data_IF_027650118185
#
_entry.id   IF_027650118185
#
_cell.length_a   1.000
_cell.length_b   1.000
_cell.length_c   1.000
_cell.angle_alpha   90.00
_cell.angle_beta   90.00
_cell.angle_gamma   90.00
#
_symmetry.space_group_name_H-M   'P 1'
#
loop_
_entity.id
_entity.type
_entity.pdbx_description
1 polymer ?
#
# COMPACT_ATOMS: atom_id res chain seq x y z
N UNK A 1 -24.89 73.27 -27.94
CA UNK A 1 -24.81 72.04 -28.52
C UNK A 1 -24.37 71.46 -27.61
N UNK A 2 -24.49 70.38 -26.87
CA UNK A 2 -23.31 69.57 -26.09
C UNK A 2 -22.66 68.61 -27.02
N UNK A 3 -21.83 68.75 -27.03
CA UNK A 3 -20.84 67.17 -27.16
C UNK A 3 -20.43 66.36 -25.74
N UNK A 4 -21.23 65.30 -25.36
CA UNK A 4 -20.78 63.79 -24.43
C UNK A 4 -19.35 63.56 -25.08
N UNK A 5 -18.19 63.96 -24.47
CA UNK A 5 -17.08 63.12 -24.30
C UNK A 5 -17.28 61.16 -24.49
N UNK A 6 -16.98 60.67 -24.87
CA UNK A 6 -16.60 59.50 -25.51
C UNK A 6 -15.53 58.70 -24.33
N UNK A 7 -15.73 58.59 -23.10
CA UNK A 7 -14.89 58.06 -22.24
C UNK A 7 -15.28 56.65 -21.67
N UNK A 8 -15.17 55.98 -22.47
CA UNK A 8 -16.52 54.50 -22.45
C UNK A 8 -15.35 53.13 -22.18
N UNK A 9 -14.47 53.16 -23.15
CA UNK A 9 -13.67 52.22 -23.01
C UNK A 9 -12.58 51.33 -22.92
N UNK A 10 -11.85 52.40 -22.15
CA UNK A 10 -10.38 52.41 -22.19
C UNK A 10 -9.96 52.07 -20.33
N UNK A 11 -11.00 52.06 -19.51
CA UNK A 11 -11.00 51.60 -18.00
C UNK A 11 -11.94 50.57 -17.94
N UNK A 12 -11.90 49.66 -18.87
CA UNK A 12 -12.34 48.25 -18.61
C UNK A 12 -11.59 47.32 -19.48
N UNK A 13 -10.49 47.64 -20.27
CA UNK A 13 -9.64 46.73 -20.78
C UNK A 13 -8.40 46.31 -19.31
N UNK A 14 -8.14 47.42 -18.69
CA UNK A 14 -7.22 47.41 -17.53
C UNK A 14 -7.73 47.24 -16.52
N UNK A 15 -8.91 46.77 -15.91
CA UNK A 15 -9.52 46.67 -15.00
C UNK A 15 -9.51 44.65 -14.93
N UNK A 16 -9.56 44.32 -16.29
CA UNK A 16 -9.40 43.07 -16.34
C UNK A 16 -8.25 42.39 -16.20
N UNK A 17 -7.29 43.21 -16.79
CA UNK A 17 -5.72 42.96 -16.94
C UNK A 17 -5.07 42.90 -15.40
N UNK A 18 -5.62 43.49 -14.62
CA UNK A 18 -5.41 43.60 -12.85
C UNK A 18 -5.26 42.29 -12.25
N UNK A 19 -6.48 42.42 -12.36
CA UNK A 19 -7.70 40.63 -12.28
C UNK A 19 -6.79 39.98 -12.75
N UNK A 20 -6.41 39.40 -13.47
CA UNK A 20 -5.57 38.64 -14.35
C UNK A 20 -4.38 38.29 -13.73
N UNK A 21 -3.40 39.51 -13.50
CA UNK A 21 -2.46 39.58 -12.69
C UNK A 21 -1.93 39.20 -11.52
N UNK A 22 -3.02 39.62 -10.86
CA UNK A 22 -3.11 39.38 -9.41
C UNK A 22 -3.53 37.97 -8.81
N UNK A 23 -4.81 37.43 -9.71
CA UNK A 23 -4.75 35.90 -9.58
C UNK A 23 -3.45 35.22 -10.39
N UNK A 24 -2.40 35.56 -11.49
CA UNK A 24 -1.50 34.81 -11.88
C UNK A 24 -0.70 35.00 -10.91
N UNK A 25 -0.36 35.88 -9.94
CA UNK A 25 0.45 36.39 -8.86
C UNK A 25 0.48 35.59 -7.68
N UNK A 26 -0.79 34.86 -7.46
CA UNK A 26 -1.59 34.35 -6.35
C UNK A 26 -1.13 32.82 -6.61
N UNK A 27 -1.24 32.12 -7.94
CA UNK A 27 -0.73 30.84 -8.36
C UNK A 27 0.41 30.51 -7.89
N UNK A 28 1.58 31.29 -8.18
CA UNK A 28 2.73 30.46 -7.56
C UNK A 28 3.59 29.73 -7.05
N UNK A 29 2.10 30.64 -5.28
CA UNK A 29 2.66 29.99 -3.80
C UNK A 29 1.81 29.15 -3.34
N UNK A 30 1.09 28.87 -4.15
CA UNK A 30 0.28 27.16 -3.69
C UNK A 30 0.39 26.10 -4.76
N UNK A 31 0.69 26.53 -5.83
CA UNK A 31 1.33 25.51 -6.62
C UNK A 31 2.69 24.36 -6.36
N UNK A 32 3.00 24.68 -5.60
CA UNK A 32 3.98 24.23 -5.34
C UNK A 32 3.88 22.52 -4.17
N UNK A 33 2.57 22.59 -3.90
CA UNK A 33 2.07 21.36 -3.21
C UNK A 33 1.80 20.22 -4.23
N UNK A 34 2.54 19.68 -4.21
CA UNK A 34 2.48 17.74 -4.57
C UNK A 34 1.23 17.40 -5.64
N UNK A 35 0.49 18.59 -5.97
CA UNK A 35 -0.34 17.77 -7.27
C UNK A 35 -0.50 16.75 -8.07
N UNK A 36 0.71 16.71 -8.49
CA UNK A 36 0.84 15.80 -9.65
C UNK A 36 2.14 15.18 -9.79
N UNK A 37 2.62 14.56 -8.13
CA UNK A 37 3.97 13.87 -8.17
C UNK A 37 3.34 12.38 -8.42
N UNK A 38 4.04 11.61 -9.21
CA UNK A 38 3.22 10.29 -9.38
C UNK A 38 3.85 9.92 -7.73
N UNK A 39 2.05 9.12 -6.89
CA UNK A 39 2.62 8.90 -5.34
C UNK A 39 3.23 7.27 -6.24
N UNK A 40 4.02 7.64 -5.28
CA UNK A 40 5.12 6.31 -4.94
C UNK A 40 3.73 4.75 -5.39
N UNK A 41 4.01 3.45 -6.50
CA UNK A 41 2.57 2.53 -6.16
C UNK A 41 3.14 2.23 -4.56
N UNK A 42 4.07 2.17 -4.37
CA UNK A 42 4.34 1.55 -2.71
C UNK A 42 3.86 2.56 -1.37
N UNK A 43 4.18 3.45 -1.67
CA UNK A 43 3.32 4.77 -0.77
C UNK A 43 1.97 4.45 -0.93
N UNK A 44 1.02 4.57 -2.01
CA UNK A 44 -0.06 4.29 -2.32
C UNK A 44 -0.59 3.09 -1.42
N UNK A 45 0.27 1.80 -1.80
CA UNK A 45 -0.19 0.68 -1.38
C UNK A 45 -0.46 0.49 0.33
N UNK A 46 0.64 1.59 1.07
CA UNK A 46 0.64 1.78 2.24
C UNK A 46 -0.25 2.54 2.91
N UNK A 47 -0.72 3.27 1.73
CA UNK A 47 -2.13 4.04 2.61
C UNK A 47 -3.32 3.23 2.44
N UNK A 48 -3.71 2.50 1.31
CA UNK A 48 -4.61 1.32 1.51
C UNK A 48 -4.43 0.27 2.74
N UNK A 49 -3.50 -0.11 2.85
CA UNK A 49 -3.14 -1.32 4.34
C UNK A 49 -3.70 -0.32 5.19
N UNK A 50 -2.86 0.90 5.26
CA UNK A 50 -3.50 1.67 7.24
C UNK A 50 -4.68 1.67 6.85
N UNK A 51 -5.55 2.25 5.73
CA UNK A 51 -6.57 2.85 5.66
C UNK A 51 -7.52 1.45 6.13
N UNK A 52 -7.82 0.23 5.43
CA UNK A 52 -8.22 -0.85 5.62
C UNK A 52 -7.97 -1.53 6.98
N UNK A 53 -6.78 -1.69 7.29
CA UNK A 53 -6.39 -2.10 8.69
C UNK A 53 -7.21 -1.05 9.79
N UNK A 54 -7.45 0.00 9.51
CA UNK A 54 -8.23 1.13 10.49
C UNK A 54 -9.53 0.52 10.54
N UNK A 55 -10.08 0.35 9.31
CA UNK A 55 -11.44 -0.17 9.20
C UNK A 55 -11.98 -1.60 9.78
N UNK A 56 -11.19 -2.58 10.38
CA UNK A 56 -11.41 -3.75 10.73
C UNK A 56 -11.29 -4.21 9.72
N UNK A 57 -11.06 -4.50 8.25
CA UNK A 57 -11.54 -5.55 7.42
C UNK A 57 -10.53 -7.11 7.73
N UNK A 58 -11.75 -8.01 7.84
CA UNK A 58 -11.34 -9.61 8.27
C UNK A 58 -10.11 -9.41 7.48
N UNK A 59 -9.46 -9.75 7.91
CA UNK A 59 -7.56 -10.39 7.40
C UNK A 59 -6.59 -8.80 7.42
N UNK A 60 -7.27 -7.66 7.84
CA UNK A 60 -6.19 -7.07 8.26
C UNK A 60 -6.32 -6.14 9.43
N UNK A 61 -6.73 -6.70 10.46
CA UNK A 61 -6.52 -6.11 11.94
C UNK A 61 -5.30 -7.67 12.42
N UNK A 62 -4.71 -6.96 13.61
CA UNK A 62 -4.54 -5.72 13.87
C UNK A 62 -3.88 -4.47 13.17
N UNK A 63 -4.07 -3.59 13.76
CA UNK A 63 -3.30 -2.30 12.83
C UNK A 63 -1.38 -3.02 13.16
N UNK A 64 -1.21 -2.65 11.93
CA UNK A 64 0.32 -2.33 12.03
C UNK A 64 1.14 -1.30 12.49
N UNK A 65 2.08 -1.51 13.38
CA UNK A 65 3.04 0.10 13.53
C UNK A 65 4.15 -0.33 12.93
N UNK A 66 4.43 -0.90 11.84
CA UNK A 66 5.68 -0.80 10.54
C UNK A 66 5.12 -1.90 9.72
N UNK A 67 5.51 -1.06 8.25
CA UNK A 67 5.00 -1.98 7.25
C UNK A 67 6.22 -1.80 6.27
N UNK A 68 6.86 -2.60 5.67
CA UNK A 68 7.74 -2.94 4.73
C UNK A 68 7.92 -3.55 3.61
N UNK A 69 8.24 -3.11 2.46
CA UNK A 69 7.80 -3.66 1.20
C UNK A 69 9.12 -4.89 1.18
N UNK A 70 9.10 -5.71 0.79
CA UNK A 70 9.83 -7.10 0.55
C UNK A 70 10.00 -7.60 -0.46
N UNK A 71 9.09 -7.47 -1.75
CA UNK A 71 9.29 -7.87 -3.24
C UNK A 71 7.97 -7.19 -3.66
N UNK A 72 8.08 -6.67 -5.35
CA UNK A 72 7.40 -6.54 -6.40
C UNK A 72 7.25 -7.46 -7.26
N UNK A 73 6.17 -7.87 -7.51
CA UNK A 73 5.99 -8.87 -8.58
C UNK A 73 5.70 -7.96 -10.11
N UNK A 74 5.94 -8.52 -11.29
CA UNK A 74 6.10 -8.41 -12.30
C UNK A 74 4.74 -7.61 -12.79
N UNK A 75 3.69 -7.83 -12.00
CA UNK A 75 1.87 -7.48 -11.86
C UNK A 75 1.97 -6.22 -10.99
N UNK A 76 2.57 -6.00 -10.49
CA UNK A 76 2.25 -4.49 -9.71
C UNK A 76 1.84 -4.69 -8.21
N UNK A 77 2.07 -5.97 -7.52
CA UNK A 77 1.94 -6.26 -6.58
C UNK A 77 3.09 -6.18 -5.43
N UNK A 78 2.65 -6.27 -4.37
CA UNK A 78 3.98 -6.14 -3.40
C UNK A 78 3.51 -7.09 -2.09
N UNK A 79 4.69 -7.73 -2.00
CA UNK A 79 4.54 -9.00 -0.88
C UNK A 79 5.25 -7.72 0.50
N UNK A 80 4.45 -7.74 1.75
CA UNK A 80 4.67 -6.44 2.64
C UNK A 80 5.15 -7.71 3.83
N UNK A 81 6.02 -7.05 4.40
CA UNK A 81 6.13 -7.48 6.68
C UNK A 81 5.83 -6.47 7.18
N UNK A 82 5.01 -6.63 8.47
CA UNK A 82 4.51 -5.69 9.21
C UNK A 82 4.54 -6.32 10.38
N UNK A 83 4.84 -5.34 11.33
CA UNK A 83 4.73 -6.07 12.79
C UNK A 83 2.95 -4.90 13.57
N UNK A 84 2.54 -5.80 13.78
CA UNK A 84 2.08 -4.88 15.00
C UNK A 84 2.08 -4.51 16.01
N UNK A 85 0.88 -3.90 16.63
CA UNK A 85 1.41 -2.92 17.89
C UNK A 85 1.39 -4.08 19.04
N UNK A 86 0.42 -5.20 18.88
CA UNK A 86 0.98 -6.30 19.56
C UNK A 86 1.87 -7.12 19.66
N UNK A 87 2.87 -6.89 18.73
CA UNK A 87 4.24 -7.42 18.17
C UNK A 87 4.15 -8.65 17.28
N UNK A 88 2.74 -9.11 17.34
CA UNK A 88 3.06 -9.84 15.96
C UNK A 88 3.20 -9.69 14.44
N UNK A 89 3.74 -10.95 13.68
CA UNK A 89 3.96 -10.10 12.10
C UNK A 89 2.57 -10.81 11.89
N UNK A 90 2.67 -9.70 10.41
CA UNK A 90 1.65 -9.69 9.40
C UNK A 90 2.47 -9.98 8.04
N UNK A 91 1.59 -9.77 7.42
CA UNK A 91 2.13 -9.94 5.49
C UNK A 91 1.25 -9.89 4.90
N UNK A 92 0.88 -9.59 3.14
CA UNK A 92 0.46 -9.44 2.88
C UNK A 92 0.96 -9.96 0.87
N UNK A 93 -0.14 -9.88 0.09
CA UNK A 93 0.05 -9.44 -0.81
C UNK A 93 -0.70 -8.31 -2.01
N UNK A 94 -0.28 -7.05 -1.79
CA UNK A 94 -1.16 -6.46 -2.12
C UNK A 94 -0.83 -5.23 -3.29
N UNK A 95 -1.69 -4.62 -3.24
CA UNK A 95 -1.23 -3.13 -4.39
C UNK A 95 -2.22 -2.48 -3.71
N UNK A 96 -2.59 -0.90 -4.27
CA UNK A 96 -3.32 0.39 -3.80
C UNK A 96 -4.84 0.02 -4.62
N UNK A 97 -5.06 -1.26 -5.16
CA UNK A 97 -6.45 -1.61 -5.52
C UNK A 97 -6.88 -2.46 -4.74
N UNK A 98 -6.49 -3.42 -3.88
CA UNK A 98 -6.48 -4.94 -3.14
C UNK A 98 -5.65 -5.76 -2.97
N UNK A 99 -5.66 -6.58 -2.85
CA UNK A 99 -4.88 -8.59 -2.04
C UNK A 99 -5.43 -8.96 -1.19
N UNK A 100 -4.10 -9.71 -0.74
CA UNK A 100 -4.75 -10.74 0.39
C UNK A 100 -3.37 -10.20 1.17
N UNK A 101 -4.58 -10.18 3.11
CA UNK A 101 -3.43 -9.56 4.01
C UNK A 101 -3.40 -10.59 4.64
N UNK A 102 -2.47 -11.70 5.20
CA UNK A 102 -2.28 -12.62 6.51
C UNK A 102 -1.62 -12.12 7.68
N UNK A 103 -2.68 -11.79 7.95
CA UNK A 103 -2.59 -11.55 9.83
C UNK A 103 -1.79 -13.00 10.49
N UNK A 104 -0.73 -12.98 11.48
CA UNK A 104 -0.25 -14.20 12.00
C UNK A 104 -1.66 -14.92 12.51
N UNK A 105 -1.42 -16.24 12.05
CA UNK A 105 -2.62 -17.20 12.29
C UNK A 105 -3.13 -17.48 13.70
N UNK A 106 -4.35 -17.40 13.86
CA UNK A 106 -5.27 -17.34 15.21
C UNK A 106 -4.81 -18.24 15.88
N UNK A 107 -3.37 -18.18 17.16
CA UNK A 107 -3.59 -18.63 18.26
C UNK A 107 -2.23 -19.58 18.47
N UNK A 108 -1.10 -18.85 18.57
CA UNK A 108 0.33 -19.06 19.32
C UNK A 108 0.44 -17.51 20.22
N UNK A 109 0.76 -17.34 21.10
CA UNK A 109 1.30 -16.79 22.04
C UNK A 109 2.32 -17.51 22.59
N UNK A 110 3.05 -17.53 21.99
CA UNK A 110 4.28 -18.93 22.06
C UNK A 110 5.63 -17.67 22.48
N UNK A 111 5.51 -17.67 23.96
CA UNK A 111 6.58 -17.46 24.72
C UNK A 111 8.36 -16.59 24.66
N UNK A 112 8.47 -16.56 23.40
CA UNK A 112 9.84 -16.24 21.96
C UNK A 112 9.46 -15.26 21.45
N UNK A 113 9.54 -13.77 21.72
CA UNK A 113 9.84 -13.21 20.20
C UNK A 113 10.98 -13.20 19.29
N UNK A 114 11.81 -14.32 19.20
CA UNK A 114 13.22 -14.38 18.69
C UNK A 114 12.82 -15.14 17.27
N UNK A 115 10.78 -15.70 17.27
CA UNK A 115 10.68 -16.80 15.77
C UNK A 115 9.65 -16.59 15.72
N UNK A 116 9.46 -15.35 15.07
CA UNK A 116 8.08 -14.88 14.66
C UNK A 116 7.78 -14.89 13.41
N UNK A 117 7.23 -16.70 12.89
CA UNK A 117 7.20 -16.96 11.45
C UNK A 117 5.55 -16.60 11.21
N UNK A 118 4.96 -16.78 9.93
CA UNK A 118 3.94 -16.75 9.62
C UNK A 118 3.85 -17.16 7.81
N UNK A 119 3.01 -18.33 7.41
CA UNK A 119 3.08 -18.44 6.80
C UNK A 119 1.38 -19.00 5.88
N UNK A 120 1.10 -18.41 4.88
CA UNK A 120 -0.20 -18.37 3.73
C UNK A 120 -0.40 -18.60 2.59
N UNK A 121 -1.34 -19.13 1.93
CA UNK A 121 -1.68 -19.08 0.79
C UNK A 121 -2.68 -18.20 -0.17
N UNK A 122 -2.40 -17.62 -1.41
CA UNK A 122 -3.77 -16.99 -1.52
C UNK A 122 -3.83 -17.79 -2.85
N UNK A 123 -4.77 -17.67 -3.97
CA UNK A 123 -5.63 -17.98 -5.17
C UNK A 123 -6.11 -16.67 -5.39
N UNK A 124 -5.97 -16.18 -6.52
CA UNK A 124 -7.09 -14.95 -7.52
C UNK A 124 -7.59 -15.56 -8.72
N UNK A 125 -8.14 -14.96 -9.32
CA UNK A 125 -9.23 -15.50 -10.29
C UNK A 125 -8.47 -15.65 -11.61
N UNK A 126 -7.27 -15.35 -11.65
CA UNK A 126 -6.14 -15.27 -12.46
C UNK A 126 -5.55 -16.42 -12.58
N UNK A 127 -4.99 -17.15 -13.27
CA UNK A 127 -3.98 -18.50 -13.31
C UNK A 127 -2.59 -18.45 -13.16
N UNK A 128 -2.14 -17.25 -13.06
CA UNK A 128 -0.84 -17.01 -12.51
C UNK A 128 -0.62 -16.25 -11.17
N UNK A 129 -1.85 -16.40 -10.43
CA UNK A 129 -1.98 -15.35 -9.11
C UNK A 129 -2.37 -16.70 -7.99
N UNK A 130 -1.94 -18.23 -7.89
CA UNK A 130 -2.29 -19.14 -7.33
C UNK A 130 -0.41 -19.00 -6.12
N UNK A 131 -0.55 -18.49 -5.21
CA UNK A 131 0.87 -18.52 -5.04
C UNK A 131 1.08 -18.63 -3.24
N UNK A 132 2.01 -18.72 -2.35
CA UNK A 132 2.54 -18.47 -0.94
C UNK A 132 3.34 -18.51 -0.57
N UNK A 133 3.24 -17.38 0.84
CA UNK A 133 4.49 -16.60 0.75
C UNK A 133 4.13 -17.24 2.82
N UNK A 134 5.91 -17.26 3.15
CA UNK A 134 6.28 -17.52 4.15
C UNK A 134 7.17 -16.46 4.23
N UNK A 135 7.07 -15.53 5.77
CA UNK A 135 7.69 -14.78 6.27
C UNK A 135 8.08 -14.67 7.86
N UNK A 136 9.25 -14.14 8.86
CA UNK A 136 9.88 -14.27 9.77
C UNK A 136 10.51 -12.89 9.77
N UNK A 137 10.76 -12.57 11.15
CA UNK A 137 11.47 -11.43 11.47
C UNK A 137 12.98 -11.95 11.30
N UNK A 138 14.38 -11.18 10.81
CA UNK A 138 15.68 -11.55 11.25
C UNK A 138 16.01 -11.15 12.25
N UNK A 139 16.58 -12.31 12.87
CA UNK A 139 17.13 -12.57 14.17
C UNK A 139 17.80 -11.27 14.31
N UNK A 140 18.73 -10.88 13.45
CA UNK A 140 19.96 -10.11 13.52
C UNK A 140 19.31 -8.79 13.04
N UNK A 141 18.13 -8.02 13.14
CA UNK A 141 17.59 -6.92 12.03
C UNK A 141 16.28 -6.63 13.19
N UNK A 142 16.08 -5.57 13.99
CA UNK A 142 14.49 -5.14 14.79
C UNK A 142 13.69 -5.02 13.71
N UNK A 143 14.02 -4.38 12.38
CA UNK A 143 12.89 -3.97 11.35
C UNK A 143 13.33 -4.97 10.14
N UNK A 144 14.15 -6.02 10.01
CA UNK A 144 14.27 -7.05 8.59
C UNK A 144 13.54 -8.60 8.68
N UNK A 145 12.96 -8.71 7.77
CA UNK A 145 12.20 -9.69 7.51
C UNK A 145 12.88 -10.63 6.59
N UNK A 146 12.90 -12.01 6.86
CA UNK A 146 13.40 -13.09 5.54
C UNK A 146 11.80 -13.78 5.47
N UNK A 147 12.08 -13.75 4.24
CA UNK A 147 11.03 -14.03 3.54
C UNK A 147 10.90 -15.30 2.28
N UNK A 148 9.97 -15.95 1.81
CA UNK A 148 9.98 -16.41 0.78
C UNK A 148 8.46 -16.84 0.27
N UNK A 149 8.84 -16.03 -1.15
CA UNK A 149 7.68 -16.09 -2.44
C UNK A 149 7.47 -17.43 -3.26
N UNK A 150 6.55 -17.92 -3.41
CA UNK A 150 6.31 -19.61 -4.23
C UNK A 150 4.78 -19.09 -4.93
N UNK A 151 4.62 -19.02 -6.65
CA UNK A 151 4.02 -18.91 -7.29
C UNK A 151 3.48 -20.33 -8.06
N UNK A 152 2.08 -20.60 -8.55
CA UNK A 152 2.30 -21.60 -8.86
C UNK A 152 0.81 -21.56 -10.02
N UNK A 153 0.57 -22.49 -10.87
CA UNK A 153 -0.31 -22.59 -12.04
C UNK A 153 -1.70 -22.83 -11.74
N UNK A 154 -1.70 -23.36 -10.56
CA UNK A 154 -3.38 -23.98 -10.50
C UNK A 154 -3.42 -24.08 -9.15
N UNK A 155 -4.87 -23.94 -8.63
CA UNK A 155 -5.15 -24.27 -7.38
C UNK A 155 -4.66 -26.11 -6.31
N UNK A 156 -4.40 -26.89 -7.56
CA UNK A 156 -4.25 -27.76 -7.24
C UNK A 156 -2.68 -28.45 -6.85
N UNK A 157 -1.63 -27.47 -7.17
CA UNK A 157 -0.80 -26.97 -7.01
C UNK A 157 0.10 -26.67 -5.91
N UNK A 158 -1.28 -25.30 -5.25
CA UNK A 158 -0.90 -24.43 -4.31
C UNK A 158 -1.29 -25.60 -2.89
N UNK A 159 -2.27 -26.21 -3.20
CA UNK A 159 -3.12 -27.05 -2.42
C UNK A 159 -1.84 -28.75 -1.46
N UNK A 160 -1.41 -28.79 -3.08
CA UNK A 160 -0.07 -29.96 -3.02
C UNK A 160 0.86 -29.57 -1.98
N UNK A 161 1.13 -27.99 -2.37
CA UNK A 161 2.54 -27.67 -1.63
C UNK A 161 2.04 -27.49 -0.06
N UNK A 162 1.15 -26.86 0.55
CA UNK A 162 0.83 -27.11 1.82
C UNK A 162 0.80 -28.43 2.45
N UNK A 163 0.15 -29.19 1.41
CA UNK A 163 0.22 -30.87 2.38
C UNK A 163 1.50 -31.67 2.69
N UNK A 164 2.40 -31.21 1.64
CA UNK A 164 3.70 -32.04 1.77
C UNK A 164 4.58 -31.03 3.00
N UNK A 165 3.69 -29.62 3.19
CA UNK A 165 5.10 -29.18 4.27
C UNK A 165 3.94 -29.60 5.54
N UNK A 166 2.87 -29.85 6.49
CA UNK A 166 2.37 -30.77 7.04
C UNK A 166 2.94 -31.88 7.04
N UNK A 167 2.73 -32.56 6.26
CA UNK A 167 3.70 -33.85 6.65
C UNK A 167 5.08 -34.27 6.61
N UNK A 168 5.86 -32.91 6.17
CA UNK A 168 7.34 -32.70 7.04
C UNK A 168 7.74 -32.62 8.38
N UNK A 169 6.87 -32.04 8.56
CA UNK A 169 6.77 -31.85 10.24
C UNK A 169 6.64 -32.38 11.49
N UNK A 170 6.15 -33.92 10.59
CA UNK A 170 5.99 -35.06 11.87
C UNK A 170 7.13 -35.53 12.08
#
# INVERSE_FOLDING_TARGET
MNSQRRVGPAFAMTAGVAGALVLAAMFPANAVGEWNTPTDPWEATQEWIMTNSLHAEPGMAPIPDSIEPLEQTAEGYFLYGAVSQAGSVMFGFVNETGGVTCGAAEGTPEEEPEFSVAECGWGFSDPDYFGAAWVELAPASPTGYRHHLRSFATQAELDASFADHENSAE
#
